data_IF_386768332131
#
_entry.id   IF_386768332131
#
_cell.length_a   1.000
_cell.length_b   1.000
_cell.length_c   1.000
_cell.angle_alpha   90.00
_cell.angle_beta   90.00
_cell.angle_gamma   90.00
#
_symmetry.space_group_name_H-M   'P 1'
#
loop_
_entity.id
_entity.type
_entity.pdbx_description
1 polymer ?
#
# COMPACT_ATOMS: atom_id res chain seq x y z
N UNK A 1 -3.57 20.08 -15.39
CA UNK A 1 -2.97 20.20 -14.12
C UNK A 1 -2.07 21.50 -14.45
N UNK A 2 -1.11 21.29 -15.27
CA UNK A 2 0.20 21.91 -16.09
C UNK A 2 -0.70 23.07 -16.55
N UNK A 3 -1.30 23.02 -16.75
CA UNK A 3 -1.89 24.65 -17.74
C UNK A 3 -2.13 25.73 -16.54
N UNK A 4 -2.45 24.94 -15.41
CA UNK A 4 -3.13 25.83 -13.91
C UNK A 4 -1.76 26.45 -13.25
N UNK A 5 -0.39 25.57 -13.42
CA UNK A 5 0.73 25.66 -12.89
C UNK A 5 1.88 26.87 -13.73
N UNK A 6 1.46 26.58 -15.16
CA UNK A 6 1.76 27.73 -15.81
C UNK A 6 1.23 28.82 -16.20
N UNK A 7 -0.40 29.02 -15.47
CA UNK A 7 -0.91 30.34 -15.66
C UNK A 7 -0.53 30.99 -14.71
N UNK A 8 -0.24 30.39 -13.30
CA UNK A 8 0.09 30.80 -11.75
C UNK A 8 0.84 31.55 -11.59
N UNK A 9 1.94 30.58 -12.62
CA UNK A 9 3.54 31.13 -12.55
C UNK A 9 3.85 32.40 -13.51
N UNK A 10 2.97 32.19 -14.99
CA UNK A 10 3.15 33.66 -15.34
C UNK A 10 2.25 34.56 -15.32
N UNK A 11 1.51 34.56 -14.44
CA UNK A 11 0.36 35.71 -13.69
C UNK A 11 1.30 36.79 -12.59
N UNK A 12 2.58 35.73 -12.49
CA UNK A 12 3.01 36.07 -10.96
C UNK A 12 4.37 37.73 -11.15
N UNK A 13 4.56 37.89 -12.45
CA UNK A 13 5.01 38.82 -13.18
C UNK A 13 5.47 39.20 -14.25
N UNK A 14 5.96 40.56 -14.88
CA UNK A 14 6.39 41.20 -15.63
C UNK A 14 7.57 41.33 -15.61
N UNK A 15 8.67 41.18 -16.66
CA UNK A 15 9.78 41.20 -17.42
C UNK A 15 10.29 40.78 -18.83
N UNK A 16 11.43 40.57 -19.23
CA UNK A 16 11.87 39.76 -20.65
C UNK A 16 12.30 38.75 -20.06
N UNK A 17 13.06 38.84 -18.72
CA UNK A 17 13.72 37.06 -18.57
C UNK A 17 12.86 36.04 -18.40
N UNK A 18 11.47 36.26 -18.47
CA UNK A 18 10.44 35.18 -17.73
C UNK A 18 10.54 33.52 -17.88
N UNK A 19 10.93 33.37 -19.41
CA UNK A 19 10.91 31.84 -19.75
C UNK A 19 11.72 30.75 -18.99
N UNK A 20 12.86 31.60 -18.79
CA UNK A 20 14.24 31.03 -18.48
C UNK A 20 13.95 30.73 -16.61
N UNK A 21 13.29 31.82 -15.84
CA UNK A 21 12.79 31.63 -14.85
C UNK A 21 11.64 30.84 -14.40
N UNK A 22 10.63 30.53 -15.48
CA UNK A 22 9.31 29.30 -15.04
C UNK A 22 9.69 28.36 -15.51
N UNK A 23 10.85 27.97 -16.19
CA UNK A 23 11.11 26.75 -16.64
C UNK A 23 12.72 26.15 -15.73
N UNK A 24 13.06 26.92 -14.58
CA UNK A 24 13.38 26.68 -13.66
C UNK A 24 12.76 26.64 -12.42
N UNK A 25 11.78 27.41 -12.20
CA UNK A 25 10.60 27.23 -11.48
C UNK A 25 10.24 25.68 -11.25
N UNK A 26 9.70 25.40 -12.40
CA UNK A 26 8.98 24.28 -12.89
C UNK A 26 9.90 23.19 -12.49
N UNK A 27 11.10 23.40 -12.86
CA UNK A 27 12.43 22.09 -12.44
C UNK A 27 12.79 21.97 -11.10
N UNK A 28 12.49 23.14 -10.26
CA UNK A 28 12.66 23.32 -9.05
C UNK A 28 11.35 22.35 -8.29
N UNK A 29 10.36 22.50 -8.72
CA UNK A 29 8.97 22.61 -8.06
C UNK A 29 8.85 21.14 -8.06
N UNK A 30 9.15 20.84 -9.44
CA UNK A 30 9.13 19.28 -9.27
C UNK A 30 10.24 18.21 -8.58
N UNK A 31 11.29 18.71 -8.03
CA UNK A 31 12.19 18.09 -7.65
C UNK A 31 11.44 18.08 -6.07
N UNK A 32 11.00 19.07 -5.22
CA UNK A 32 10.56 19.28 -4.17
C UNK A 32 9.42 18.66 -4.09
N UNK A 33 8.44 18.21 -5.31
CA UNK A 33 7.37 17.19 -5.00
C UNK A 33 7.64 16.01 -4.93
N UNK A 34 9.05 15.70 -5.58
CA UNK A 34 9.91 14.08 -5.47
C UNK A 34 10.29 13.74 -3.90
N UNK A 35 10.50 15.13 -3.67
CA UNK A 35 11.05 14.95 -2.24
C UNK A 35 9.77 14.14 -1.31
N UNK A 36 8.77 15.28 -1.31
CA UNK A 36 7.60 15.27 -0.74
C UNK A 36 7.20 13.80 -1.26
N UNK A 37 6.84 12.88 -1.97
CA UNK A 37 6.66 11.68 -2.17
C UNK A 37 7.54 10.30 -2.26
N UNK A 38 8.77 10.47 -1.69
CA UNK A 38 10.19 10.00 -1.33
C UNK A 38 10.54 9.20 -2.64
N UNK A 39 9.96 9.72 -3.54
CA UNK A 39 10.77 9.55 -4.81
C UNK A 39 12.07 10.03 -5.15
N UNK A 40 12.65 11.41 -4.60
CA UNK A 40 13.66 11.95 -5.31
C UNK A 40 14.85 10.89 -4.93
N UNK A 41 16.34 10.52 -5.56
CA UNK A 41 17.61 10.04 -4.85
C UNK A 41 18.41 10.97 -3.84
N UNK A 42 18.59 9.91 -2.47
CA UNK A 42 18.72 11.47 -1.51
C UNK A 42 19.70 9.85 -0.36
N UNK A 43 20.28 10.28 0.28
CA UNK A 43 20.63 9.69 0.81
C UNK A 43 19.59 9.24 2.47
N UNK A 44 18.97 10.15 2.67
CA UNK A 44 17.77 10.12 3.86
C UNK A 44 16.70 10.49 3.42
N UNK A 45 15.50 9.22 3.93
CA UNK A 45 14.38 9.29 3.70
C UNK A 45 13.26 10.47 4.52
N UNK A 46 12.95 11.18 4.14
CA UNK A 46 12.56 12.59 4.71
C UNK A 46 11.45 13.30 3.51
N UNK A 47 9.96 13.24 3.78
CA UNK A 47 9.09 14.26 3.74
C UNK A 47 8.89 15.63 3.47
N UNK A 48 9.63 15.86 4.64
CA UNK A 48 9.72 17.28 4.77
C UNK A 48 10.83 18.15 4.29
N UNK A 49 10.29 19.26 3.47
CA UNK A 49 10.76 20.29 2.61
C UNK A 49 11.22 21.30 3.78
N UNK A 50 12.38 20.76 4.39
CA UNK A 50 13.45 22.02 5.55
C UNK A 50 13.99 22.41 4.68
N UNK A 51 14.95 23.70 5.36
CA UNK A 51 15.98 24.27 4.54
C UNK A 51 16.71 23.45 3.96
N UNK A 52 17.32 22.72 4.07
CA UNK A 52 18.81 21.52 4.01
C UNK A 52 18.07 21.30 2.73
N UNK A 53 16.70 20.58 2.58
CA UNK A 53 16.25 19.19 1.81
C UNK A 53 16.15 20.27 0.31
N UNK A 54 15.75 21.72 0.67
CA UNK A 54 15.45 22.51 -0.42
C UNK A 54 16.58 23.08 -1.49
N UNK A 55 17.56 23.20 -0.02
CA UNK A 55 19.15 23.60 -0.34
C UNK A 55 19.82 22.38 -1.75
N UNK A 56 19.75 21.30 -1.45
CA UNK A 56 19.44 20.40 -2.18
C UNK A 56 19.39 20.22 -3.52
N UNK A 57 17.86 20.87 -3.36
CA UNK A 57 17.36 20.77 -4.94
C UNK A 57 18.01 21.57 -5.86
N UNK A 58 19.15 22.45 -5.60
CA UNK A 58 19.68 23.36 -6.27
C UNK A 58 20.80 22.95 -7.11
N UNK A 59 21.63 22.19 -6.89
CA UNK A 59 22.71 21.29 -7.60
C UNK A 59 22.14 19.76 -7.70
N UNK A 60 21.06 19.22 -7.40
CA UNK A 60 20.43 18.03 -8.06
C UNK A 60 20.10 18.68 -9.30
N UNK A 61 20.17 17.47 -10.61
CA UNK A 61 19.54 17.29 -11.47
C UNK A 61 18.02 17.70 -11.62
N UNK A 62 16.74 18.17 -12.12
CA UNK A 62 17.68 19.17 -13.26
C UNK A 62 17.74 20.29 -13.46
N UNK A 63 18.55 21.09 -11.98
CA UNK A 63 18.59 22.46 -12.12
C UNK A 63 19.96 22.86 -12.42
N UNK A 64 21.10 22.26 -11.34
CA UNK A 64 22.47 22.30 -11.52
C UNK A 64 22.67 24.00 -11.62
N UNK A 65 22.14 24.68 -10.37
CA UNK A 65 22.30 26.20 -10.61
C UNK A 65 23.89 26.12 -9.79
N UNK A 66 24.54 27.19 -10.61
CA UNK A 66 26.07 28.02 -9.97
C UNK A 66 25.96 28.51 -9.22
N UNK A 67 25.23 29.15 -8.30
CA UNK A 67 25.03 29.92 -7.20
C UNK A 67 23.78 29.79 -6.48
N UNK A 68 24.11 29.43 -4.62
CA UNK A 68 22.55 29.10 -4.25
C UNK A 68 21.73 30.28 -4.21
N UNK A 69 22.45 31.56 -4.25
CA UNK A 69 21.20 32.94 -3.98
C UNK A 69 20.54 32.94 -4.98
N UNK A 70 20.55 32.20 -6.41
CA UNK A 70 20.00 31.90 -7.38
C UNK A 70 18.67 31.08 -6.76
N UNK A 71 18.96 30.11 -6.29
CA UNK A 71 17.88 28.73 -5.72
C UNK A 71 17.03 29.48 -4.91
N UNK A 72 17.24 30.25 -3.74
CA UNK A 72 16.32 31.11 -3.24
C UNK A 72 15.57 32.19 -3.35
N UNK A 73 16.56 32.38 -4.80
CA UNK A 73 15.08 33.42 -5.46
C UNK A 73 14.33 32.86 -6.43
N UNK A 74 14.52 31.54 -6.82
CA UNK A 74 13.24 31.13 -7.38
C UNK A 74 12.63 30.51 -6.31
N UNK A 75 12.97 29.84 -4.98
CA UNK A 75 12.17 29.64 -3.90
C UNK A 75 11.45 31.04 -3.66
N UNK A 76 11.37 31.85 -3.26
CA UNK A 76 11.09 33.33 -3.40
C UNK A 76 9.90 33.03 -4.39
N UNK A 77 10.35 33.31 -5.65
CA UNK A 77 9.11 33.44 -6.48
C UNK A 77 8.22 32.21 -6.67
N UNK A 78 8.76 31.03 -6.29
CA UNK A 78 7.57 30.04 -6.29
C UNK A 78 6.95 30.19 -4.59
N UNK A 79 7.47 31.00 -4.08
CA UNK A 79 6.34 31.63 -2.92
C UNK A 79 5.47 32.83 -3.62
N UNK A 80 6.29 33.59 -3.69
CA UNK A 80 5.26 34.90 -4.36
C UNK A 80 3.94 35.00 -5.52
N UNK A 81 4.09 33.19 -6.07
CA UNK A 81 3.38 33.06 -7.32
C UNK A 81 1.82 32.04 -6.55
N UNK A 82 2.50 31.78 -5.01
CA UNK A 82 1.08 30.97 -4.59
C UNK A 82 1.23 29.36 -4.18
N UNK A 83 2.38 29.09 -5.13
CA UNK A 83 2.47 27.42 -5.34
C UNK A 83 3.08 27.05 -4.42
N UNK A 84 4.26 27.75 -3.48
CA UNK A 84 4.82 27.71 -2.43
C UNK A 84 4.07 28.08 -1.12
N UNK A 85 4.18 27.73 -0.26
CA UNK A 85 4.26 27.98 1.44
C UNK A 85 5.17 27.94 2.10
N UNK A 86 5.56 29.47 3.03
CA UNK A 86 6.63 28.99 3.97
C UNK A 86 5.81 28.64 5.44
N UNK A 87 5.49 27.71 6.07
CA UNK A 87 5.41 27.75 7.28
C UNK A 87 6.10 27.38 8.60
N UNK A 88 6.89 28.32 9.20
CA UNK A 88 7.37 27.92 10.61
C UNK A 88 8.83 27.78 9.63
N UNK A 89 9.42 26.88 9.71
CA UNK A 89 10.80 25.79 9.24
C UNK A 89 10.62 25.31 8.13
N UNK A 90 9.38 25.32 7.35
CA UNK A 90 9.18 23.80 6.10
C UNK A 90 8.38 24.99 5.02
N UNK A 91 8.61 24.56 3.58
CA UNK A 91 8.27 24.81 2.74
C UNK A 91 6.80 23.64 2.75
N UNK A 92 5.74 24.16 1.94
CA UNK A 92 4.78 22.81 1.19
C UNK A 92 4.52 23.49 -0.10
N UNK A 93 4.02 22.62 -0.66
CA UNK A 93 3.19 23.09 -1.81
C UNK A 93 1.69 23.10 -2.06
N UNK A 94 1.34 23.83 -2.51
CA UNK A 94 -0.21 24.59 -1.23
C UNK A 94 -1.69 23.68 -2.16
N UNK A 95 -0.93 23.16 -3.62
CA UNK A 95 -2.53 22.53 -4.30
C UNK A 95 -1.65 20.30 -4.14
N UNK A 96 -2.30 19.88 -3.42
CA UNK A 96 -1.79 18.27 -3.13
C UNK A 96 -1.91 17.68 -4.97
N UNK A 97 -3.00 18.78 -5.39
CA UNK A 97 -2.84 17.89 -6.88
C UNK A 97 -1.74 18.49 -8.10
N UNK A 98 -1.44 19.53 -7.26
CA UNK A 98 -0.37 20.22 -8.25
C UNK A 98 1.13 19.42 -7.72
N UNK A 99 1.10 18.98 -6.48
CA UNK A 99 2.66 18.32 -6.11
C UNK A 99 1.93 16.95 -6.67
N UNK A 100 1.29 16.45 -6.84
CA UNK A 100 0.77 15.02 -7.59
C UNK A 100 1.77 15.05 -9.13
N UNK A 101 0.92 16.00 -9.57
CA UNK A 101 1.39 16.27 -11.17
C UNK A 101 2.86 16.53 -11.26
N UNK A 102 3.33 17.64 -10.50
CA UNK A 102 4.73 17.98 -10.45
C UNK A 102 5.51 16.47 -10.15
N UNK A 103 5.41 15.91 -9.01
CA UNK A 103 6.14 14.74 -8.91
C UNK A 103 5.92 13.16 -9.92
N UNK A 104 4.69 13.24 -10.90
CA UNK A 104 4.24 12.96 -12.10
C UNK A 104 5.22 12.87 -12.72
N UNK A 105 5.45 14.24 -13.58
CA UNK A 105 6.46 14.88 -14.21
C UNK A 105 8.10 14.44 -14.08
N UNK A 106 8.15 14.29 -13.09
CA UNK A 106 9.64 13.92 -12.38
C UNK A 106 9.65 12.60 -12.76
N UNK A 107 9.06 11.94 -12.02
CA UNK A 107 9.12 10.34 -12.75
C UNK A 107 9.13 9.96 -14.32
N UNK A 108 8.15 10.84 -15.11
CA UNK A 108 7.82 10.68 -15.97
C UNK A 108 9.26 11.10 -17.17
N UNK A 109 10.27 11.85 -16.53
CA UNK A 109 11.10 12.22 -17.14
C UNK A 109 12.48 11.43 -16.67
N UNK A 110 12.52 10.37 -15.66
CA UNK A 110 13.53 9.75 -15.46
C UNK A 110 12.78 8.20 -15.78
N UNK A 111 14.38 7.58 -16.27
CA UNK A 111 14.20 6.67 -17.01
C UNK A 111 13.90 5.60 -15.80
N UNK A 112 12.52 4.63 -15.84
CA UNK A 112 12.79 3.54 -15.16
C UNK A 112 12.40 3.60 -14.09
N UNK A 113 11.96 4.43 -13.80
CA UNK A 113 11.39 4.72 -11.90
C UNK A 113 9.54 4.29 -11.77
N UNK A 114 9.67 3.20 -11.32
CA UNK A 114 8.46 2.65 -11.05
C UNK A 114 7.86 2.14 -9.59
N UNK A 115 6.78 2.33 -9.69
CA UNK A 115 6.52 1.60 -8.21
C UNK A 115 5.22 0.93 -8.21
N UNK A 116 5.47 -0.03 -7.29
CA UNK A 116 3.42 -1.46 -7.03
C UNK A 116 3.54 -1.07 -5.65
N UNK A 117 3.98 0.15 -4.87
CA UNK A 117 4.07 0.55 -3.43
C UNK A 117 2.40 0.62 -3.51
N UNK A 118 1.14 0.74 -2.96
CA UNK A 118 -0.06 0.90 -2.82
C UNK A 118 0.19 2.43 -2.58
N UNK A 119 0.86 3.04 -1.85
CA UNK A 119 1.05 4.49 -1.60
C UNK A 119 1.05 5.36 -2.90
N UNK A 120 1.74 4.94 -3.93
CA UNK A 120 2.00 5.56 -4.63
C UNK A 120 1.23 5.04 -6.09
N UNK A 121 0.29 4.76 -5.98
CA UNK A 121 -0.72 3.91 -7.00
C UNK A 121 -1.19 4.86 -7.53
N UNK A 122 -1.39 6.68 -7.29
CA UNK A 122 -1.74 7.34 -7.93
C UNK A 122 -1.00 8.05 -8.97
N UNK A 123 0.33 8.16 -8.38
CA UNK A 123 1.37 9.15 -8.93
C UNK A 123 1.78 8.12 -9.73
N UNK A 124 1.62 6.96 -10.02
CA UNK A 124 2.06 5.95 -11.00
C UNK A 124 0.94 5.99 -12.26
N UNK A 125 -0.44 6.03 -11.94
CA UNK A 125 -1.83 6.59 -12.75
C UNK A 125 -1.35 7.86 -13.53
N UNK A 126 -1.43 8.77 -12.76
CA UNK A 126 -0.30 10.06 -13.19
C UNK A 126 0.85 10.02 -14.22
N UNK A 127 1.66 9.63 -13.85
CA UNK A 127 3.05 9.00 -14.59
C UNK A 127 2.73 7.91 -15.45
N UNK A 128 1.77 7.51 -15.55
CA UNK A 128 1.26 6.67 -17.30
C UNK A 128 0.86 7.38 -17.71
N UNK A 129 -0.44 7.86 -17.37
CA UNK A 129 -1.38 9.42 -18.13
C UNK A 129 -0.17 10.63 -19.15
N UNK A 130 0.84 10.42 -18.65
CA UNK A 130 2.11 11.54 -19.38
C UNK A 130 2.92 10.44 -20.35
N UNK A 131 3.09 8.99 -19.99
CA UNK A 131 3.94 8.74 -20.70
C UNK A 131 3.42 7.76 -22.24
N UNK A 132 2.12 7.87 -21.69
CA UNK A 132 0.59 7.48 -23.37
C UNK A 132 0.76 8.68 -23.81
N UNK A 133 1.58 9.73 -23.90
CA UNK A 133 1.45 10.81 -24.93
C UNK A 133 3.09 11.25 -25.36
N UNK A 134 4.00 10.13 -25.04
CA UNK A 134 5.32 10.18 -25.15
C UNK A 134 5.46 9.00 -26.41
N UNK A 135 6.83 9.45 -26.95
CA UNK A 135 7.17 8.42 -27.90
C UNK A 135 6.86 6.95 -27.76
N UNK A 136 7.27 5.77 -28.47
CA UNK A 136 7.19 4.52 -28.65
C UNK A 136 8.70 3.86 -27.43
N UNK A 137 9.70 4.11 -27.44
CA UNK A 137 10.62 3.94 -26.57
C UNK A 137 10.74 4.76 -25.63
N UNK A 138 9.77 6.03 -25.52
CA UNK A 138 9.85 5.81 -23.73
C UNK A 138 9.00 5.29 -23.30
N UNK A 139 7.89 4.67 -23.95
CA UNK A 139 7.00 3.94 -23.67
C UNK A 139 7.16 2.63 -23.65
N UNK A 140 8.37 1.92 -24.21
CA UNK A 140 8.98 0.61 -23.57
C UNK A 140 9.87 0.53 -22.65
N UNK A 141 10.86 1.47 -22.87
CA UNK A 141 11.31 1.95 -21.67
C UNK A 141 10.55 1.49 -20.40
N UNK A 142 9.14 2.59 -19.82
CA UNK A 142 8.72 2.56 -18.65
C UNK A 142 8.26 0.71 -18.66
N UNK A 143 7.19 0.47 -19.77
CA UNK A 143 6.38 -1.24 -19.48
C UNK A 143 7.82 -1.50 -19.14
N UNK A 144 8.93 -1.86 -19.67
CA UNK A 144 9.80 -2.93 -19.03
C UNK A 144 10.74 -2.91 -17.71
N UNK A 145 10.53 -1.43 -17.35
CA UNK A 145 10.69 -1.18 -15.73
C UNK A 145 9.71 -1.52 -15.23
N UNK A 146 8.46 -1.55 -15.24
CA UNK A 146 7.45 -2.17 -14.99
C UNK A 146 7.49 -3.72 -14.33
N UNK A 147 7.32 -3.91 -16.01
CA UNK A 147 8.01 -6.13 -16.09
C UNK A 147 9.10 -6.53 -14.84
N UNK A 148 9.93 -5.44 -15.04
CA UNK A 148 10.91 -6.17 -14.06
C UNK A 148 10.79 -5.67 -12.16
N UNK A 149 9.53 -4.62 -12.00
CA UNK A 149 9.30 -4.49 -10.76
C UNK A 149 8.25 -5.58 -10.37
N UNK A 150 7.65 -6.05 -11.58
CA UNK A 150 6.52 -7.38 -11.01
C UNK A 150 7.03 -8.77 -10.78
N UNK A 151 8.48 -9.15 -11.02
CA UNK A 151 9.10 -10.00 -11.32
C UNK A 151 9.39 -10.25 -9.55
N UNK A 152 9.50 -9.28 -8.42
CA UNK A 152 9.90 -8.91 -7.23
C UNK A 152 8.75 -9.31 -6.35
N UNK A 153 8.08 -8.94 -6.96
CA UNK A 153 6.12 -8.98 -6.36
C UNK A 153 5.27 -10.06 -6.31
N UNK A 154 4.60 -10.00 -5.43
CA UNK A 154 3.20 -11.42 -5.70
C UNK A 154 2.51 -10.85 -6.96
N UNK A 155 1.52 -11.85 -7.35
CA UNK A 155 0.43 -12.10 -7.97
C UNK A 155 -0.22 -10.59 -8.08
N UNK A 156 -0.78 -10.25 -6.64
CA UNK A 156 -1.80 -9.19 -6.11
C UNK A 156 -1.40 -8.20 -6.79
N UNK A 157 0.47 -7.91 -7.18
CA UNK A 157 0.97 -6.25 -7.63
C UNK A 157 -0.16 -6.57 -8.78
N UNK A 158 -0.09 -7.29 -9.47
CA UNK A 158 -0.71 -7.04 -10.80
C UNK A 158 -2.19 -6.35 -11.37
N UNK A 159 -2.63 -6.09 -10.09
CA UNK A 159 -3.97 -4.81 -10.05
C UNK A 159 -3.32 -3.71 -10.24
N UNK A 160 -2.50 -3.51 -9.39
CA UNK A 160 -1.42 -2.18 -9.68
C UNK A 160 -0.81 -2.04 -11.54
N UNK A 161 -0.46 -3.16 -11.97
CA UNK A 161 -0.06 -2.85 -13.53
C UNK A 161 -1.54 -2.65 -14.43
N UNK A 162 -2.89 -3.40 -14.17
CA UNK A 162 -3.77 -2.64 -14.43
C UNK A 162 -4.28 -1.22 -14.64
N UNK A 163 -4.37 -1.13 -13.41
CA UNK A 163 -4.70 0.76 -12.76
C UNK A 163 -3.90 1.45 -13.79
N UNK A 164 -2.17 1.06 -14.16
CA UNK A 164 -1.33 1.46 -15.45
C UNK A 164 -1.54 1.14 -16.83
N UNK A 165 -2.07 0.24 -17.12
CA UNK A 165 -2.56 -0.20 -18.13
C UNK A 165 -3.89 0.42 -18.93
N UNK A 166 -4.91 0.57 -18.17
CA UNK A 166 -5.96 1.88 -18.33
C UNK A 166 -5.52 2.59 -18.82
N UNK A 167 -4.44 3.93 -18.39
CA UNK A 167 -4.06 5.13 -19.30
C UNK A 167 -3.49 4.88 -20.67
N UNK A 168 -3.42 3.88 -20.98
CA UNK A 168 -2.69 3.13 -22.53
C UNK A 168 -3.83 2.38 -23.68
N UNK A 169 -5.18 2.72 -23.18
CA UNK A 169 -6.14 2.09 -23.63
C UNK A 169 -6.59 2.77 -25.03
N UNK A 170 -6.24 4.03 -25.40
CA UNK A 170 -6.51 4.31 -26.49
C UNK A 170 -5.05 4.91 -27.14
N UNK A 171 -3.81 4.47 -26.27
CA UNK A 171 -2.73 4.87 -27.10
C UNK A 171 -2.44 3.35 -28.42
N UNK A 172 -2.54 3.44 -29.56
CA UNK A 172 -2.17 2.31 -30.75
C UNK A 172 -0.95 2.07 -31.05
N UNK A 173 0.14 2.45 -29.98
CA UNK A 173 1.20 1.88 -30.09
C UNK A 173 1.89 0.33 -29.74
N UNK A 174 2.80 -0.40 -30.77
CA UNK A 174 2.89 -1.84 -30.01
C UNK A 174 2.98 -2.20 -28.64
N UNK A 175 4.12 -1.34 -28.04
CA UNK A 175 4.28 -1.25 -26.73
C UNK A 175 3.48 -1.06 -25.58
N UNK A 176 2.20 -0.42 -26.26
CA UNK A 176 0.94 -0.28 -25.18
C UNK A 176 0.32 -1.39 -25.03
N UNK A 177 -0.20 -2.10 -26.69
CA UNK A 177 -1.01 -3.33 -27.01
C UNK A 177 -0.43 -4.38 -26.28
N UNK A 178 1.00 -4.34 -26.33
CA UNK A 178 1.96 -5.81 -25.62
C UNK A 178 1.88 -5.39 -24.25
N UNK A 179 1.87 -4.87 -23.58
CA UNK A 179 1.51 -4.23 -21.92
C UNK A 179 0.44 -4.87 -21.57
N UNK A 180 -1.09 -4.14 -22.32
CA UNK A 180 -2.38 -4.74 -21.73
C UNK A 180 -2.42 -6.15 -22.11
N UNK A 181 -2.36 -6.29 -23.17
CA UNK A 181 -2.20 -7.98 -23.16
C UNK A 181 -1.44 -8.83 -22.23
N UNK A 182 -0.09 -7.92 -21.54
CA UNK A 182 -0.10 -8.58 -20.59
C UNK A 182 -1.02 -8.22 -19.65
N UNK A 183 -1.33 -7.53 -18.93
CA UNK A 183 -1.91 -7.29 -18.01
C UNK A 183 -3.59 -8.67 -18.01
N UNK A 184 -3.72 -8.49 -19.29
CA UNK A 184 -4.92 -9.50 -19.38
C UNK A 184 -4.48 -11.05 -18.92
N UNK A 185 -3.51 -11.47 -19.39
CA UNK A 185 -2.99 -12.66 -19.10
C UNK A 185 -2.46 -12.75 -17.18
N UNK A 186 -2.22 -11.75 -16.90
CA UNK A 186 -1.50 -11.71 -15.13
C UNK A 186 -3.01 -11.71 -14.68
N UNK A 187 -4.63 -11.26 -15.26
CA UNK A 187 -5.43 -11.46 -14.54
C UNK A 187 -6.04 -12.87 -14.74
N UNK A 188 -5.82 -13.61 -15.68
CA UNK A 188 -6.03 -15.16 -15.66
C UNK A 188 -5.36 -15.48 -14.26
N UNK A 189 -4.05 -15.31 -14.11
CA UNK A 189 -3.04 -15.79 -12.72
C UNK A 189 -3.89 -15.49 -11.77
N UNK A 190 -4.74 -13.93 -11.45
CA UNK A 190 -5.21 -14.23 -9.80
C UNK A 190 -6.70 -14.55 -10.25
N UNK A 191 -7.68 -14.88 -11.18
CA UNK A 191 -7.96 -15.77 -11.61
C UNK A 191 -8.18 -16.79 -11.13
N UNK A 192 -7.14 -17.56 -10.39
CA UNK A 192 -6.67 -19.16 -10.08
C UNK A 192 -6.74 -18.78 -8.49
N UNK A 193 -6.93 -17.67 -8.00
CA UNK A 193 -7.01 -17.30 -6.23
C UNK A 193 -8.34 -17.14 -5.98
N UNK A 194 -8.68 -18.51 -5.32
CA UNK A 194 -10.09 -19.28 -4.55
C UNK A 194 -10.12 -17.68 -3.39
N UNK A 195 -10.79 -16.32 -3.79
CA UNK A 195 -11.21 -15.29 -2.99
C UNK A 195 -12.18 -14.20 -4.05
N UNK A 196 -13.07 -14.50 -2.84
CA UNK A 196 -14.08 -13.41 -3.58
C UNK A 196 -13.30 -11.74 -3.71
N UNK A 197 -13.00 -11.76 -2.50
CA UNK A 197 -12.04 -10.02 -2.41
C UNK A 197 -11.40 -9.76 -3.53
N UNK A 198 -10.53 -10.92 -3.94
CA UNK A 198 -9.44 -10.46 -5.30
C UNK A 198 -9.96 -10.47 -6.36
N UNK A 199 -11.14 -11.49 -6.41
CA UNK A 199 -11.71 -11.16 -7.58
C UNK A 199 -12.80 -10.27 -8.02
N UNK A 200 -13.45 -9.64 -7.43
CA UNK A 200 -13.98 -8.41 -7.10
C UNK A 200 -12.80 -7.40 -7.73
N UNK A 201 -11.82 -7.55 -6.81
CA UNK A 201 -10.96 -6.29 -7.18
C UNK A 201 -10.36 -6.37 -8.32
N UNK A 202 -10.30 -7.24 -8.72
CA UNK A 202 -10.09 -7.73 -10.45
C UNK A 202 -11.46 -7.33 -11.47
N UNK A 203 -12.04 -7.52 -11.38
CA UNK A 203 -13.45 -7.15 -12.11
C UNK A 203 -13.31 -5.84 -12.06
N UNK A 204 -13.35 -4.88 -11.02
CA UNK A 204 -13.39 -3.71 -10.87
C UNK A 204 -12.47 -2.78 -11.59
N UNK A 205 -10.93 -3.21 -11.70
CA UNK A 205 -10.06 -2.83 -12.57
C UNK A 205 -10.23 -3.52 -14.04
N UNK A 206 -10.46 -4.76 -14.56
CA UNK A 206 -11.17 -4.96 -15.62
C UNK A 206 -12.15 -4.56 -17.05
N UNK A 207 -13.14 -4.03 -15.43
CA UNK A 207 -14.03 -2.59 -16.06
C UNK A 207 -13.42 -1.64 -16.53
N UNK A 208 -12.52 -1.18 -15.40
CA UNK A 208 -12.19 0.29 -15.96
C UNK A 208 -10.87 0.25 -17.19
N UNK A 209 -10.37 -1.50 -17.57
CA UNK A 209 -9.90 -0.97 -18.78
C UNK A 209 -10.75 -1.56 -19.90
N UNK A 210 -12.00 -1.99 -19.73
CA UNK A 210 -12.93 -2.03 -20.89
C UNK A 210 -13.49 -0.68 -20.85
N UNK A 211 -13.66 -0.06 -20.09
CA UNK A 211 -15.09 1.63 -20.43
C UNK A 211 -14.43 2.50 -19.46
N UNK A 212 -14.25 3.54 -20.06
CA UNK A 212 -14.04 5.00 -19.61
C UNK A 212 -15.17 5.54 -18.92
N UNK A 213 -15.28 4.85 -17.82
CA UNK A 213 -16.33 5.08 -16.55
C UNK A 213 -15.41 5.35 -15.63
N UNK A 214 -16.02 6.44 -15.57
CA UNK A 214 -15.82 6.94 -13.97
C UNK A 214 -16.06 6.07 -12.45
N UNK A 215 -15.66 5.86 -11.38
CA UNK A 215 -15.38 4.38 -10.92
C UNK A 215 -16.42 5.05 -9.69
N UNK A 216 -17.12 3.79 -9.08
CA UNK A 216 -17.90 3.85 -7.72
C UNK A 216 -17.15 3.20 -6.57
N UNK A 217 -16.71 3.81 -5.93
CA UNK A 217 -15.55 3.21 -4.94
C UNK A 217 -16.98 2.19 -3.91
N UNK A 218 -17.43 1.20 -4.36
CA UNK A 218 -17.63 0.41 -3.33
C UNK A 218 -16.88 -0.14 -2.02
N UNK A 219 -16.74 -0.54 -0.91
CA UNK A 219 -15.91 -0.11 0.01
C UNK A 219 -15.69 -1.65 -0.12
N UNK A 220 -14.65 -2.33 -0.46
CA UNK A 220 -14.21 -3.56 0.13
C UNK A 220 -14.18 -3.78 1.63
N UNK A 221 -15.01 -4.96 1.72
CA UNK A 221 -15.23 -5.46 3.35
C UNK A 221 -14.17 -4.75 4.57
N UNK A 222 -14.93 -3.56 4.59
CA UNK A 222 -14.07 -3.11 6.44
C UNK A 222 -13.26 -4.27 7.27
N UNK A 223 -12.18 -4.25 7.45
CA UNK A 223 -11.76 -4.86 8.65
C UNK A 223 -11.91 -3.79 9.67
N UNK A 224 -12.22 -4.14 10.66
CA UNK A 224 -11.91 -2.86 12.63
C UNK A 224 -10.91 -2.67 12.32
N UNK A 225 -10.35 -1.29 12.13
CA UNK A 225 -9.20 -0.77 12.05
C UNK A 225 -8.50 -1.19 13.52
N UNK A 226 -7.08 -1.23 13.23
CA UNK A 226 -6.69 -1.43 14.84
C UNK A 226 -6.91 -0.83 15.67
N UNK A 227 -7.10 0.13 15.83
CA UNK A 227 -6.88 1.19 16.22
C UNK A 227 -8.20 1.19 17.20
N UNK A 228 -9.10 0.66 17.02
CA UNK A 228 -10.50 0.20 17.80
C UNK A 228 -10.91 -0.75 18.20
N UNK A 229 -10.39 -1.87 17.29
CA UNK A 229 -10.13 -3.16 18.39
C UNK A 229 -9.10 -3.26 19.52
N UNK A 230 -8.24 -2.25 19.28
CA UNK A 230 -7.30 -2.63 20.52
C UNK A 230 -7.91 -1.79 21.95
N UNK A 231 -9.17 -1.08 21.75
CA UNK A 231 -9.68 0.19 22.64
C UNK A 231 -9.98 -1.38 23.67
N UNK A 232 -10.53 -2.15 23.02
CA UNK A 232 -11.62 -3.75 23.68
C UNK A 232 -10.22 -4.29 24.79
N UNK A 233 -8.69 -4.04 24.30
CA UNK A 233 -8.22 -4.74 24.85
C UNK A 233 -7.73 -4.50 26.32
N UNK A 234 -9.09 -4.31 27.54
CA UNK A 234 -8.88 -4.14 28.96
C UNK A 234 -9.58 -5.28 29.14
N UNK A 235 -8.78 -5.10 30.96
CA UNK A 235 -9.04 -6.38 31.69
C UNK A 235 -8.93 -7.96 31.36
N UNK A 236 -7.80 -8.00 31.40
CA UNK A 236 -7.62 -9.64 30.59
C UNK A 236 -8.36 -10.29 31.73
N UNK A 237 -7.86 -10.59 32.98
CA UNK A 237 -8.02 -11.15 34.37
C UNK A 237 -9.62 -11.27 34.15
N UNK A 238 -10.25 -10.23 34.17
CA UNK A 238 -12.23 -10.39 34.11
C UNK A 238 -12.28 -11.00 32.69
N UNK A 239 -11.82 -10.54 31.74
CA UNK A 239 -12.21 -11.16 30.76
C UNK A 239 -12.26 -13.41 30.83
N UNK A 240 -11.01 -13.45 31.19
CA UNK A 240 -10.56 -14.71 31.41
C UNK A 240 -11.28 -15.64 32.28
N UNK A 241 -11.71 -14.94 33.31
CA UNK A 241 -12.97 -15.49 34.16
C UNK A 241 -14.37 -15.52 33.62
N UNK A 242 -14.85 -14.44 32.88
CA UNK A 242 -16.05 -14.25 32.19
C UNK A 242 -16.32 -15.18 30.99
N UNK A 243 -15.01 -16.13 30.33
CA UNK A 243 -15.03 -16.74 29.37
C UNK A 243 -14.46 -18.43 29.83
N UNK A 244 -14.24 -18.68 31.19
CA UNK A 244 -13.72 -19.70 31.91
C UNK A 244 -12.92 -20.44 31.58
N UNK A 245 -11.68 -19.53 31.48
CA UNK A 245 -10.39 -19.73 31.13
C UNK A 245 -9.55 -19.53 32.75
N UNK A 246 -8.74 -20.47 33.01
CA UNK A 246 -7.86 -20.56 34.53
C UNK A 246 -6.82 -19.22 34.06
N UNK A 247 -6.17 -18.88 35.08
CA UNK A 247 -5.27 -17.61 34.94
C UNK A 247 -4.29 -18.32 35.07
N UNK A 248 -3.47 -18.07 34.54
CA UNK A 248 -1.54 -18.35 33.88
C UNK A 248 -1.08 -17.71 35.35
N UNK A 249 0.00 -18.60 35.49
CA UNK A 249 1.37 -17.43 36.87
C UNK A 249 1.80 -16.54 36.31
N UNK A 250 2.04 -15.39 36.74
CA UNK A 250 3.21 -14.39 36.09
C UNK A 250 2.40 -13.16 35.54
N UNK A 251 2.89 -12.42 35.17
CA UNK A 251 2.22 -11.21 34.11
C UNK A 251 1.49 -11.09 32.74
N UNK A 252 0.55 -10.36 32.65
CA UNK A 252 -0.54 -10.26 31.73
C UNK A 252 0.20 -10.65 30.29
N UNK A 253 1.57 -10.21 30.10
CA UNK A 253 1.97 -10.72 28.66
C UNK A 253 2.78 -11.95 28.56
N UNK A 254 2.74 -12.82 29.92
CA UNK A 254 3.21 -14.06 29.96
C UNK A 254 1.92 -15.29 29.84
N UNK A 255 0.85 -14.11 30.06
CA UNK A 255 -0.45 -14.53 29.59
C UNK A 255 -1.07 -14.80 28.86
N UNK A 256 -0.99 -13.84 27.87
CA UNK A 256 -1.15 -13.80 26.16
C UNK A 256 -0.59 -14.91 25.57
N UNK A 257 0.66 -15.47 26.06
CA UNK A 257 1.58 -16.43 25.17
C UNK A 257 1.58 -18.06 25.89
N UNK A 258 0.48 -17.96 26.78
CA UNK A 258 0.27 -19.59 27.51
C UNK A 258 -1.25 -20.17 26.05
N UNK A 259 -0.67 -21.41 26.29
CA UNK A 259 -1.20 -21.95 25.04
C UNK A 259 -3.14 -22.51 25.02
N UNK A 260 -3.14 -22.06 26.67
CA UNK A 260 -4.39 -22.39 26.89
C UNK A 260 -5.71 -21.20 27.11
N UNK A 261 -4.83 -20.22 27.54
CA UNK A 261 -4.98 -19.06 26.99
C UNK A 261 -5.61 -18.39 25.76
N UNK A 262 -4.21 -19.21 24.54
CA UNK A 262 -4.95 -18.54 23.45
C UNK A 262 -6.29 -19.68 22.77
N UNK A 263 -5.94 -20.45 23.27
CA UNK A 263 -7.15 -21.52 22.66
C UNK A 263 -8.26 -21.16 23.51
N UNK A 264 -8.78 -21.00 24.69
CA UNK A 264 -9.87 -20.25 25.19
C UNK A 264 -9.99 -19.24 24.86
N UNK A 265 -9.09 -17.98 24.24
CA UNK A 265 -9.81 -17.00 23.69
C UNK A 265 -10.44 -17.26 22.27
N UNK A 266 -9.78 -18.21 21.24
CA UNK A 266 -10.51 -18.53 20.24
C UNK A 266 -11.30 -19.59 20.40
N UNK A 267 -11.45 -20.37 21.29
CA UNK A 267 -12.80 -21.17 21.46
C UNK A 267 -13.87 -20.28 22.55
N UNK A 268 -14.02 -19.23 22.97
CA UNK A 268 -14.55 -18.20 23.18
C UNK A 268 -15.45 -17.29 21.92
N UNK A 269 -14.55 -16.67 20.42
CA UNK A 269 -14.39 -16.71 19.46
C UNK A 269 -15.60 -17.38 18.82
N UNK A 270 -15.49 -18.45 18.96
CA UNK A 270 -16.49 -19.35 18.09
C UNK A 270 -17.75 -19.61 18.61
N UNK A 271 -17.88 -20.09 20.51
CA UNK A 271 -18.93 -20.10 21.23
C UNK A 271 -19.39 -18.83 21.51
N UNK A 272 -19.02 -17.67 21.37
CA UNK A 272 -19.41 -16.76 22.19
C UNK A 272 -20.85 -16.11 21.75
N UNK A 273 -21.26 -15.86 22.00
CA UNK A 273 -23.06 -14.69 22.05
C UNK A 273 -22.98 -13.72 22.27
N UNK A 274 -21.73 -13.22 23.11
CA UNK A 274 -22.10 -11.28 23.64
C UNK A 274 -20.98 -10.71 22.85
N UNK A 275 -21.29 -9.94 21.84
CA UNK A 275 -20.85 -8.94 20.70
C UNK A 275 -19.44 -8.08 22.03
N UNK A 276 -19.67 -8.18 22.75
CA UNK A 276 -18.44 -7.72 23.70
C UNK A 276 -17.23 -8.13 24.19
N UNK A 277 -17.82 -9.49 24.06
CA UNK A 277 -16.69 -10.47 24.61
C UNK A 277 -15.90 -10.96 23.36
N UNK A 278 -16.96 -11.00 22.48
CA UNK A 278 -16.06 -11.42 20.97
C UNK A 278 -14.76 -10.28 20.67
N UNK A 279 -15.39 -9.18 20.74
CA UNK A 279 -14.47 -7.88 20.62
C UNK A 279 -13.48 -7.76 21.84
N UNK A 280 -13.31 -8.23 22.94
CA UNK A 280 -12.39 -8.43 24.05
C UNK A 280 -11.45 -9.58 23.88
N UNK A 281 -11.55 -10.73 22.97
CA UNK A 281 -11.20 -11.56 22.81
C UNK A 281 -10.83 -11.47 21.48
N UNK A 282 -10.83 -10.77 20.24
CA UNK A 282 -10.38 -10.55 19.32
C UNK A 282 -9.27 -9.54 19.42
N UNK A 283 -9.74 -8.51 20.47
CA UNK A 283 -8.43 -7.63 20.55
C UNK A 283 -7.39 -8.03 21.20
N UNK A 284 -7.55 -9.12 22.66
CA UNK A 284 -6.36 -9.85 23.26
C UNK A 284 -5.68 -10.75 22.27
N UNK A 285 -5.90 -11.43 21.43
CA UNK A 285 -6.00 -12.56 20.34
C UNK A 285 -4.92 -11.23 19.61
N UNK A 286 -5.15 -10.63 18.36
CA UNK A 286 -4.30 -9.37 18.22
C UNK A 286 -2.90 -9.04 18.39
N UNK A 287 -2.72 -8.84 20.00
CA UNK A 287 -2.01 -8.51 20.94
C UNK A 287 -0.84 -9.71 21.00
N UNK A 288 -1.75 -11.03 21.18
CA UNK A 288 -0.67 -12.20 21.92
C UNK A 288 0.24 -12.61 20.10
N UNK A 289 1.20 -13.21 20.31
CA UNK A 289 2.19 -13.79 19.03
C UNK A 289 1.44 -14.82 18.16
N UNK A 290 0.58 -15.68 18.68
CA UNK A 290 -0.41 -16.38 18.39
C UNK A 290 0.64 -17.68 17.89
N UNK A 291 1.66 -18.11 18.60
CA UNK A 291 2.74 -18.90 18.40
C UNK A 291 2.35 -20.03 18.13
N UNK A 292 1.71 -20.30 19.04
CA UNK A 292 1.22 -21.73 20.48
C UNK A 292 0.39 -22.37 19.09
N UNK A 293 0.77 -23.75 19.45
CA UNK A 293 -0.27 -25.25 19.18
C UNK A 293 -1.14 -24.99 19.67
N UNK A 294 -2.64 -25.06 19.45
CA UNK A 294 -3.31 -24.94 19.89
C UNK A 294 -4.78 -26.43 19.19
N UNK A 295 -4.61 -27.41 20.50
CA UNK A 295 -5.46 -28.84 19.93
C UNK A 295 -7.47 -27.62 20.24
N UNK A 296 -7.90 -27.41 19.36
CA UNK A 296 -8.97 -26.94 19.10
C UNK A 296 -10.12 -28.21 18.82
N UNK A 297 -11.20 -28.48 19.67
CA UNK A 297 -12.02 -29.37 19.29
C UNK A 297 -12.99 -28.87 18.47
N UNK A 298 -12.68 -27.75 17.32
CA UNK A 298 -13.31 -27.18 16.57
C UNK A 298 -14.20 -28.69 15.76
N UNK A 299 -15.68 -28.65 15.69
CA UNK A 299 -16.00 -29.03 14.18
C UNK A 299 -15.71 -28.09 12.88
N UNK A 300 -14.78 -27.67 12.86
CA UNK A 300 -14.58 -27.66 11.28
C UNK A 300 -14.35 -28.89 10.47
N UNK A 301 -15.53 -28.59 10.01
CA UNK A 301 -16.10 -29.67 8.29
C UNK A 301 -14.72 -29.99 7.39
N UNK A 302 -13.79 -30.35 7.87
CA UNK A 302 -12.19 -30.55 7.29
C UNK A 302 -11.66 -32.18 7.37
N UNK A 303 -11.93 -33.03 6.89
CA UNK A 303 -11.68 -34.40 7.48
C UNK A 303 -10.00 -34.98 6.63
N UNK A 304 -9.44 -33.90 6.25
CA UNK A 304 -8.56 -34.15 5.44
C UNK A 304 -7.13 -33.88 6.28
N UNK A 305 -6.80 -32.91 7.57
CA UNK A 305 -5.40 -33.08 8.33
C UNK A 305 -5.41 -33.06 9.28
N UNK A 306 -5.77 -34.46 10.33
CA UNK A 306 -4.85 -34.55 11.72
C UNK A 306 -3.82 -33.79 12.32
N UNK A 307 -3.25 -32.58 11.65
CA UNK A 307 -2.03 -32.06 11.85
C UNK A 307 -2.34 -30.82 12.99
N UNK A 308 -1.39 -30.84 13.59
CA UNK A 308 -1.69 -29.82 14.80
C UNK A 308 -1.25 -28.24 14.38
N UNK A 309 -2.52 -27.44 14.86
CA UNK A 309 -2.56 -26.30 14.21
C UNK A 309 -2.00 -25.19 15.13
N UNK A 310 -1.50 -24.41 14.95
CA UNK A 310 -1.18 -23.04 16.00
C UNK A 310 -2.45 -22.13 15.85
N UNK A 311 -2.42 -21.66 16.89
CA UNK A 311 -3.90 -20.37 17.16
C UNK A 311 -3.46 -19.77 16.33
N UNK A 312 -2.73 -19.00 15.48
CA UNK A 312 -2.81 -18.48 13.98
C UNK A 312 -3.40 -19.33 12.89
N UNK A 313 -3.18 -20.00 12.78
CA UNK A 313 -3.54 -20.89 11.54
C UNK A 313 -5.24 -21.60 11.72
N UNK A 314 -5.66 -21.58 13.56
CA UNK A 314 -7.26 -21.85 14.00
C UNK A 314 -7.90 -20.29 13.39
N UNK A 315 -7.42 -19.41 14.24
CA UNK A 315 -7.96 -17.82 13.17
C UNK A 315 -8.11 -17.89 11.66
N UNK A 316 -7.28 -18.07 10.92
CA UNK A 316 -6.92 -18.49 9.55
C UNK A 316 -8.14 -19.11 9.01
N UNK A 317 -8.36 -20.32 9.51
CA UNK A 317 -9.53 -21.09 9.34
C UNK A 317 -10.92 -20.39 9.44
N UNK A 318 -11.07 -19.92 10.34
CA UNK A 318 -12.10 -19.42 10.66
C UNK A 318 -11.92 -17.94 9.95
N UNK A 319 -11.48 -17.49 9.10
CA UNK A 319 -11.57 -16.32 8.75
C UNK A 319 -12.02 -16.90 7.31
N UNK A 320 -12.11 -17.94 6.61
CA UNK A 320 -11.83 -18.61 5.76
C UNK A 320 -13.19 -19.38 5.04
N UNK A 321 -13.22 -19.55 6.57
CA UNK A 321 -15.05 -20.87 6.69
C UNK A 321 -16.27 -19.87 5.92
N UNK A 322 -16.80 -19.86 4.71
CA UNK A 322 -17.78 -19.03 4.01
C UNK A 322 -19.00 -19.66 4.78
N UNK A 323 -18.99 -20.80 5.98
CA UNK A 323 -20.47 -20.94 6.35
C UNK A 323 -20.29 -20.24 7.70
N UNK A 324 -19.07 -19.56 8.50
CA UNK A 324 -19.32 -19.04 9.44
C UNK A 324 -19.70 -17.30 9.56
N UNK A 325 -20.64 -17.02 10.72
CA UNK A 325 -21.12 -15.94 10.91
C UNK A 325 -20.55 -14.25 9.71
N UNK A 326 -20.68 -13.80 9.00
CA UNK A 326 -19.66 -12.35 8.82
C UNK A 326 -19.18 -11.85 9.58
N UNK A 327 -20.07 -11.75 11.24
CA UNK A 327 -19.68 -11.21 11.96
C UNK A 327 -18.04 -11.63 12.43
N UNK A 328 -17.72 -12.75 12.80
CA UNK A 328 -16.94 -13.21 13.34
C UNK A 328 -16.04 -13.58 12.03
N UNK A 329 -16.32 -13.62 10.53
CA UNK A 329 -15.27 -13.66 9.72
C UNK A 329 -14.62 -12.48 9.79
N UNK A 330 -14.89 -11.18 10.11
CA UNK A 330 -14.79 -9.74 10.25
C UNK A 330 -14.02 -10.04 11.41
N UNK A 331 -14.13 -9.97 12.27
CA UNK A 331 -13.34 -10.16 13.45
C UNK A 331 -12.33 -11.31 13.21
N UNK A 332 -12.16 -12.31 13.39
CA UNK A 332 -10.83 -13.27 12.37
C UNK A 332 -9.54 -12.23 11.61
N UNK A 333 -10.75 -12.29 10.22
CA UNK A 333 -9.99 -10.87 9.75
C UNK A 333 -9.16 -10.01 9.64
N UNK A 334 -9.80 -9.57 10.88
CA UNK A 334 -9.00 -8.15 12.22
C UNK A 334 -8.01 -8.12 12.87
N UNK A 335 -7.92 -9.99 13.32
CA UNK A 335 -7.36 -10.29 14.52
C UNK A 335 -5.81 -10.58 13.02
N UNK A 336 -5.75 -11.09 12.32
CA UNK A 336 -5.14 -11.42 11.54
C UNK A 336 -4.49 -10.47 10.52
N UNK A 337 -4.84 -8.89 10.73
CA UNK A 337 -4.05 -8.02 9.64
C UNK A 337 -3.76 -7.12 10.54
N UNK A 338 -2.30 -8.29 10.01
CA UNK A 338 -1.06 -7.37 11.36
C UNK A 338 -0.03 -8.57 10.20
N UNK A 339 1.18 -7.48 10.24
CA UNK A 339 2.14 -7.44 8.62
C UNK A 339 3.04 -9.09 9.53
N UNK A 340 3.07 -9.16 10.56
CA UNK A 340 3.80 -10.75 10.83
C UNK A 340 3.07 -11.91 10.93
N UNK A 341 1.91 -11.92 11.45
CA UNK A 341 0.64 -12.81 10.83
C UNK A 341 0.36 -12.95 9.43
N UNK A 342 0.24 -11.81 8.41
CA UNK A 342 0.32 -12.16 7.09
C UNK A 342 1.47 -13.23 6.60
N UNK A 343 2.93 -12.95 7.15
CA UNK A 343 4.22 -13.18 6.55
C UNK A 343 3.96 -14.58 7.05
N UNK A 344 3.48 -14.85 8.40
CA UNK A 344 3.69 -16.10 8.90
C UNK A 344 2.60 -17.10 8.03
N UNK A 345 1.43 -16.88 7.99
CA UNK A 345 0.54 -17.69 6.97
C UNK A 345 0.81 -17.69 5.72
N UNK A 346 1.72 -16.65 4.98
CA UNK A 346 2.67 -16.58 3.25
C UNK A 346 3.22 -17.78 3.54
N UNK A 347 4.38 -17.97 4.58
CA UNK A 347 5.17 -18.92 4.92
C UNK A 347 4.93 -20.35 5.32
N UNK A 348 3.78 -20.46 6.16
CA UNK A 348 2.71 -22.06 6.34
C UNK A 348 2.53 -22.90 6.11
N UNK A 349 1.75 -22.15 4.45
CA UNK A 349 1.21 -23.28 3.57
C UNK A 349 0.22 -22.28 2.26
N UNK A 350 0.48 -22.77 1.45
CA UNK A 350 0.10 -22.36 -0.01
C UNK A 350 -1.65 -22.36 0.18
N UNK A 351 -2.27 -23.17 1.09
CA UNK A 351 -3.71 -22.79 1.27
C UNK A 351 -4.02 -21.72 1.93
N UNK A 352 -3.15 -21.17 2.75
CA UNK A 352 -3.72 -19.76 3.08
C UNK A 352 -3.45 -18.54 2.04
N UNK A 353 -3.03 -18.61 0.70
CA UNK A 353 -2.58 -17.83 -0.13
C UNK A 353 -4.01 -16.70 -0.10
N UNK A 354 -4.93 -17.85 -0.18
CA UNK A 354 -5.99 -16.20 -0.95
C UNK A 354 -6.38 -15.33 0.24
N UNK A 355 -6.74 -16.09 1.33
CA UNK A 355 -6.87 -15.39 2.49
C UNK A 355 -5.80 -14.19 3.08
N UNK A 356 -4.16 -14.41 2.46
CA UNK A 356 -2.99 -13.51 2.81
C UNK A 356 -3.52 -12.66 1.88
N UNK A 357 -3.97 -12.44 0.37
CA UNK A 357 -4.38 -11.55 -0.32
C UNK A 357 -5.37 -11.27 -0.29
N UNK A 358 -6.47 -11.92 0.57
CA UNK A 358 -7.38 -10.71 1.03
C UNK A 358 -7.33 -9.68 2.44
N UNK A 359 -6.10 -10.30 3.01
CA UNK A 359 -5.51 -9.35 3.84
C UNK A 359 -4.75 -7.81 3.48
N UNK A 360 -3.97 -8.50 2.76
CA UNK A 360 -2.89 -7.53 2.18
C UNK A 360 -4.23 -6.20 0.99
N UNK A 361 -4.91 -7.05 0.64
CA UNK A 361 -6.26 -5.80 0.02
C UNK A 361 -6.34 -4.60 1.35
N UNK A 362 -7.13 -5.92 2.19
CA UNK A 362 -7.82 -5.06 3.53
C UNK A 362 -7.21 -3.93 4.22
N UNK A 363 -5.67 -4.33 4.07
CA UNK A 363 -5.07 -3.41 4.44
C UNK A 363 -4.35 -2.38 3.44
N UNK A 364 -4.63 -2.49 2.23
CA UNK A 364 -3.60 -1.61 0.95
C UNK A 364 -2.10 -1.86 1.01
N UNK A 365 -1.44 -2.89 1.31
CA UNK A 365 -0.12 -3.28 0.95
C UNK A 365 -0.02 -4.36 0.16
N UNK A 366 1.21 -5.10 0.27
CA UNK A 366 1.60 -5.76 -0.85
C UNK A 366 3.39 -6.59 -0.23
N UNK A 367 2.94 -8.07 -0.97
CA UNK A 367 4.39 -8.29 -0.49
C UNK A 367 5.59 -8.30 -1.69
N UNK A 368 6.83 -8.54 -1.25
CA UNK A 368 8.16 -8.03 -2.10
C UNK A 368 8.66 -8.72 -1.51
N UNK A 369 9.48 -9.65 -2.76
CA UNK A 369 10.80 -10.18 -2.28
C UNK A 369 12.03 -9.86 -2.06
N UNK A 370 12.56 -9.72 -1.52
CA UNK A 370 13.65 -8.84 -0.12
C UNK A 370 15.35 -9.08 -0.95
N UNK A 371 15.91 -9.06 -1.71
CA UNK A 371 17.37 -9.63 -1.27
C UNK A 371 17.86 -10.01 -0.08
N UNK A 372 18.46 -10.99 0.76
CA UNK A 372 18.85 -10.75 1.91
C UNK A 372 20.53 -11.14 1.76
N UNK A 373 20.75 -11.83 0.55
CA UNK A 373 22.42 -11.97 0.16
C UNK A 373 22.06 -12.58 -0.74
N UNK A 374 23.32 -12.82 -2.21
CA UNK A 374 23.20 -13.78 -3.42
C UNK A 374 22.40 -14.35 -3.55
N UNK A 375 22.21 -15.33 -2.36
CA UNK A 375 21.21 -16.66 -2.83
C UNK A 375 20.13 -16.81 -1.37
N UNK A 376 19.79 -15.37 -0.65
CA UNK A 376 18.41 -15.80 0.47
C UNK A 376 17.89 -14.44 -0.24
N UNK A 377 16.48 -14.81 -0.07
CA UNK A 377 15.34 -14.13 -0.69
C UNK A 377 14.39 -14.09 0.49
N UNK A 378 14.03 -13.57 1.17
CA UNK A 378 13.17 -13.00 1.96
C UNK A 378 11.77 -12.40 2.14
N UNK A 379 10.46 -12.71 2.12
CA UNK A 379 9.08 -11.89 1.79
C UNK A 379 8.97 -10.87 2.99
N UNK A 380 8.70 -9.68 2.01
CA UNK A 380 8.76 -8.41 3.15
C UNK A 380 7.57 -7.80 2.80
N UNK A 381 6.69 -7.08 3.48
CA UNK A 381 5.55 -6.26 3.37
C UNK A 381 5.84 -4.96 3.05
N UNK A 382 5.26 -4.29 2.44
CA UNK A 382 5.76 -2.74 1.84
C UNK A 382 4.23 -2.49 1.50
N UNK A 383 4.11 -0.84 2.35
CA UNK A 383 3.29 -0.09 1.87
C UNK A 383 2.99 0.86 0.99
#
# INVERSE_FOLDING_TARGET
>A
MGAWLDRVLKATRSSGQVVAEIDQARRLLRYLAAIQFEIAPRPEPTTDLVRENVRRAFWTLPLQLEEEKLGWHLVDFCVRSGVLIHAGERWQIVNPQAALTLAAEYVADQTGWVSLRPKHRQLMIETAALIARRDADQQAAFFNAWRKALASMTTLSFLEAADVAAEFNHTASHPAQEFTADAVRWFKELERIDSAAVLDAMRQRVQRLSANHVQTDAPLRSLIPASDLERYAYDLAELLERVNISRPTGDESGWLEDRGVQRGLVESLVEGRSPEVLLRCAAWLRRSSLSRIVEIKAKIVTPWNSRRLSALEMVALLARDPQQDPALNRLAKSILAKDDFILRLWNASNEYTPLVFELLLAIDKRLYKHPVSLDTTEWRIID
#
